data_IF_319842465118
#
_entry.id   IF_319842465118
#
_cell.length_a   1.000
_cell.length_b   1.000
_cell.length_c   1.000
_cell.angle_alpha   90.00
_cell.angle_beta   90.00
_cell.angle_gamma   90.00
#
_symmetry.space_group_name_H-M   'P 1'
#
loop_
_entity.id
_entity.type
_entity.pdbx_description
1 polymer ?
#
# COMPACT_ATOMS: atom_id res chain seq x y z
N UNK A 1 13.66 4.49 -2.95
CA UNK A 1 12.26 4.33 -3.35
C UNK A 1 12.04 5.69 -4.10
N UNK A 2 11.03 5.47 -5.18
CA UNK A 2 10.57 6.44 -6.06
C UNK A 2 8.95 6.78 -5.41
N UNK A 3 8.24 5.87 -4.75
CA UNK A 3 7.19 5.58 -4.35
C UNK A 3 6.38 4.36 -3.93
N UNK A 4 5.48 4.52 -3.23
CA UNK A 4 4.84 3.35 -2.79
C UNK A 4 3.47 3.30 -3.36
N UNK A 5 2.79 2.20 -3.33
CA UNK A 5 1.58 2.00 -3.87
C UNK A 5 0.59 1.26 -2.87
N UNK A 6 -0.28 1.05 -2.73
CA UNK A 6 -1.22 0.43 -2.09
C UNK A 6 -2.98 0.37 -2.89
N UNK A 7 -2.66 -0.97 -3.79
CA UNK A 7 -3.98 -0.82 -5.01
C UNK A 7 -5.01 -2.79 -4.57
N UNK A 8 -5.77 -1.92 -4.13
CA UNK A 8 -6.66 -3.15 -4.71
C UNK A 8 -7.16 -4.05 -5.74
N UNK A 9 -7.88 -5.05 -5.45
CA UNK A 9 -7.73 -6.34 -6.54
C UNK A 9 -8.45 -5.46 -7.59
N UNK A 10 -9.35 -4.48 -7.87
CA UNK A 10 -10.02 -4.16 -8.48
C UNK A 10 -9.93 -2.71 -9.17
N UNK A 11 -7.86 -2.53 -8.61
CA UNK A 11 -7.43 -1.37 -9.58
C UNK A 11 -7.56 0.09 -8.82
N UNK A 12 -8.00 -0.10 -7.80
CA UNK A 12 -8.34 1.40 -7.14
C UNK A 12 -7.00 1.55 -6.03
N UNK A 13 -6.46 2.53 -6.04
CA UNK A 13 -5.55 3.16 -5.23
C UNK A 13 -6.07 3.49 -3.60
N UNK A 14 -5.33 2.84 -2.94
CA UNK A 14 -5.92 3.22 -1.33
C UNK A 14 -4.95 3.99 -0.70
N UNK A 15 -3.32 3.84 -1.03
CA UNK A 15 -2.80 4.67 -0.52
C UNK A 15 -1.44 5.15 -1.76
N UNK A 16 -0.93 6.30 -1.80
CA UNK A 16 0.21 6.60 -2.43
C UNK A 16 1.08 7.38 -1.41
N UNK A 17 2.70 6.99 -1.46
CA UNK A 17 3.60 8.18 -0.68
C UNK A 17 4.81 8.12 -2.62
N UNK A 18 4.65 9.35 -2.53
CA UNK A 18 5.54 9.63 -3.97
C UNK A 18 7.17 10.48 -3.18
N UNK A 19 8.33 9.82 -3.27
CA UNK A 19 9.31 10.26 -2.90
C UNK A 19 10.38 11.01 -4.43
N UNK A 20 9.72 10.28 -5.61
CA UNK A 20 10.53 11.33 -6.50
C UNK A 20 9.37 12.19 -6.92
N UNK A 21 9.73 13.28 -7.74
CA UNK A 21 9.08 14.36 -7.98
C UNK A 21 7.88 13.93 -9.49
N UNK A 22 7.14 13.86 -9.42
CA UNK A 22 5.76 13.20 -10.55
C UNK A 22 5.15 14.47 -10.43
N UNK A 23 4.18 15.00 -11.35
CA UNK A 23 2.80 15.74 -11.70
C UNK A 23 1.99 14.46 -11.73
N UNK A 24 0.82 14.87 -11.27
CA UNK A 24 -0.38 15.05 -11.07
C UNK A 24 -1.09 13.65 -12.13
N UNK A 25 -0.32 14.43 -13.62
CA UNK A 25 -0.90 13.87 -14.68
C UNK A 25 -0.01 12.27 -14.53
N UNK A 26 0.64 12.58 -14.47
CA UNK A 26 2.27 11.28 -14.43
C UNK A 26 1.95 10.59 -13.75
N UNK A 27 1.08 10.63 -12.20
CA UNK A 27 0.86 10.22 -10.58
C UNK A 27 -0.45 9.25 -11.64
N UNK A 28 -1.27 9.64 -12.31
CA UNK A 28 -2.35 9.19 -12.88
C UNK A 28 -1.96 7.81 -13.67
N UNK A 29 -0.85 8.22 -14.26
CA UNK A 29 -0.64 7.61 -16.03
C UNK A 29 -0.22 6.15 -15.37
N UNK A 30 0.94 6.37 -14.18
CA UNK A 30 1.59 5.47 -13.73
C UNK A 30 0.46 4.48 -12.54
N UNK A 31 -0.23 4.87 -11.55
CA UNK A 31 -0.87 4.20 -11.22
C UNK A 31 -1.70 3.40 -12.06
N UNK A 32 -2.49 3.74 -13.15
CA UNK A 32 -2.94 3.10 -14.12
C UNK A 32 -2.17 1.51 -15.32
N UNK A 33 -0.39 2.14 -15.37
CA UNK A 33 0.14 1.24 -15.86
C UNK A 33 0.54 0.03 -15.18
N UNK A 34 0.33 0.12 -13.82
CA UNK A 34 1.03 -0.51 -12.66
C UNK A 34 -0.06 -1.54 -11.88
N UNK A 35 -0.79 -0.96 -12.07
CA UNK A 35 -2.23 -1.71 -11.62
C UNK A 35 -2.36 -3.07 -12.91
N UNK A 36 -2.67 -2.32 -13.49
CA UNK A 36 -2.87 -3.02 -15.53
C UNK A 36 -1.59 -4.14 -15.49
N UNK A 37 -0.25 -4.21 -15.21
CA UNK A 37 0.94 -5.38 -15.31
C UNK A 37 0.74 -5.60 -14.02
N UNK A 38 0.22 -5.76 -12.84
CA UNK A 38 0.36 -5.90 -11.17
C UNK A 38 -1.22 -6.79 -11.35
N UNK A 39 -2.33 -6.49 -11.70
CA UNK A 39 -3.17 -7.26 -11.23
C UNK A 39 -3.58 -8.40 -12.94
N UNK A 40 -2.95 -8.25 -13.48
CA UNK A 40 -3.15 -9.47 -14.93
C UNK A 40 -2.15 -10.55 -14.63
N UNK A 41 -0.87 -10.12 -14.05
CA UNK A 41 0.13 -11.68 -13.35
C UNK A 41 -0.44 -12.59 -12.93
N UNK A 42 0.22 -13.82 -12.60
CA UNK A 42 -0.31 -15.17 -12.46
C UNK A 42 0.29 -15.05 -11.39
N UNK A 43 0.08 -15.93 -10.43
CA UNK A 43 0.46 -16.05 -8.93
C UNK A 43 1.82 -17.04 -8.51
N UNK A 44 2.22 -17.46 -9.44
CA UNK A 44 3.19 -18.08 -9.73
C UNK A 44 4.67 -17.04 -10.80
N UNK A 45 3.85 -16.02 -11.02
CA UNK A 45 5.70 -15.12 -11.25
C UNK A 45 6.49 -14.42 -10.07
N UNK A 46 7.50 -14.12 -10.14
CA UNK A 46 8.19 -13.64 -9.61
C UNK A 46 7.35 -11.52 -8.58
N UNK A 47 7.56 -11.59 -7.29
CA UNK A 47 6.89 -10.84 -6.73
C UNK A 47 7.55 -9.30 -7.02
N UNK A 48 8.43 -8.81 -8.43
CA UNK A 48 8.71 -7.57 -9.22
C UNK A 48 8.38 -7.78 -10.52
N UNK A 49 8.58 -6.72 -11.44
CA UNK A 49 8.33 -6.15 -12.19
C UNK A 49 9.29 -4.96 -12.69
N UNK A 50 9.83 -5.07 -14.18
CA UNK A 50 10.41 -4.35 -14.77
C UNK A 50 9.63 -2.99 -15.33
N UNK A 51 10.00 -1.44 -14.74
CA UNK A 51 9.29 -0.55 -15.56
C UNK A 51 9.94 0.31 -15.24
N UNK A 52 10.00 0.74 -16.79
CA UNK A 52 10.87 2.02 -17.03
C UNK A 52 12.05 2.58 -16.51
N UNK A 53 12.72 1.55 -16.31
CA UNK A 53 14.64 0.94 -16.00
C UNK A 53 14.25 1.07 -14.37
N UNK A 54 13.42 0.64 -13.93
CA UNK A 54 12.98 0.62 -12.40
C UNK A 54 12.43 -0.91 -12.37
N UNK A 55 12.74 -1.30 -10.75
CA UNK A 55 11.51 -3.11 -10.42
C UNK A 55 10.70 -2.16 -9.72
N UNK A 56 10.19 -2.75 -9.87
CA UNK A 56 8.36 -2.31 -8.54
C UNK A 56 8.15 -3.83 -8.25
N UNK A 57 8.73 -3.88 -6.80
CA UNK A 57 8.27 -5.01 -5.92
C UNK A 57 6.77 -4.90 -5.55
N UNK A 58 6.01 -5.79 -5.32
CA UNK A 58 5.16 -5.92 -4.85
C UNK A 58 4.58 -7.47 -4.22
N UNK A 59 3.62 -6.90 -3.15
CA UNK A 59 3.45 -8.71 -2.76
C UNK A 59 1.64 -8.44 -2.55
N UNK A 60 0.98 -9.35 -2.17
CA UNK A 60 -0.60 -9.58 -2.14
C UNK A 60 -1.03 -9.61 -0.91
N UNK A 61 -1.63 -8.90 -0.20
CA UNK A 61 -2.06 -9.27 1.26
C UNK A 61 -3.32 -9.21 1.13
N UNK A 62 -4.25 -10.19 1.48
CA UNK A 62 -5.79 -10.31 1.28
C UNK A 62 -6.24 -10.10 0.06
N UNK A 63 -7.07 -8.72 -0.27
CA UNK A 63 -7.23 -8.28 -1.13
C UNK A 63 -6.79 -6.57 -1.65
N UNK A 64 -5.23 -6.92 -0.88
CA UNK A 64 -4.44 -5.61 -1.10
C UNK A 64 -3.31 -6.13 -2.00
N UNK A 65 -2.66 -4.91 -2.78
CA UNK A 65 -1.34 -5.36 -3.56
C UNK A 65 -0.46 -3.86 -2.82
N UNK A 66 0.70 -4.49 -1.88
CA UNK A 66 1.53 -3.20 -1.80
C UNK A 66 2.89 -3.70 -2.77
N UNK A 67 2.44 -1.77 -3.38
CA UNK A 67 3.63 -1.68 -4.65
C UNK A 67 4.87 -0.99 -4.17
N UNK A 68 6.03 -1.42 -4.20
CA UNK A 68 7.39 -0.19 -4.24
C UNK A 68 8.37 -0.50 -4.77
N UNK A 69 8.30 1.11 -5.72
CA UNK A 69 9.34 1.19 -7.04
C UNK A 69 10.34 1.41 -6.45
N UNK A 70 11.92 0.66 -6.78
CA UNK A 70 12.99 1.04 -6.12
C UNK A 70 14.13 1.10 -7.92
N UNK A 71 15.37 1.36 -7.62
CA UNK A 71 16.53 1.00 -8.49
C UNK A 71 16.85 -0.17 -8.65
N UNK A 72 17.22 -0.46 -10.47
CA UNK A 72 17.43 -2.02 -10.56
C UNK A 72 18.49 -2.83 -9.57
N UNK A 73 19.60 -1.89 -9.26
CA UNK A 73 20.67 -2.43 -8.05
C UNK A 73 20.16 -2.37 -6.68
N UNK A 74 18.85 -2.16 -6.52
CA UNK A 74 18.82 -2.55 -5.15
C UNK A 74 17.84 -3.82 -4.64
N UNK A 75 17.87 -4.21 -3.70
CA UNK A 75 17.62 -5.88 -3.21
C UNK A 75 16.42 -5.93 -3.03
N UNK A 76 15.38 -6.96 -4.15
CA UNK A 76 14.16 -7.08 -3.88
C UNK A 76 13.73 -7.80 -2.51
N UNK A 77 14.49 -8.56 -2.19
CA UNK A 77 14.38 -9.18 -0.66
C UNK A 77 14.12 -8.44 0.60
N UNK A 78 15.18 -7.81 0.22
CA UNK A 78 14.87 -6.62 1.64
C UNK A 78 13.64 -6.02 1.46
N UNK A 79 13.29 -5.10 0.19
CA UNK A 79 12.17 -4.48 -0.14
C UNK A 79 10.69 -5.40 0.30
N UNK A 80 11.20 -7.09 0.32
CA UNK A 80 10.17 -7.38 0.75
C UNK A 80 9.57 -7.43 1.81
N UNK A 81 10.82 -7.95 2.66
CA UNK A 81 11.29 -7.39 4.21
C UNK A 81 10.31 -6.24 5.00
N UNK A 82 10.71 -5.60 4.18
CA UNK A 82 10.48 -4.24 4.75
C UNK A 82 8.50 -3.69 4.26
N UNK A 83 7.73 -4.52 2.99
CA UNK A 83 6.22 -4.47 2.96
C UNK A 83 5.88 -5.21 3.93
N UNK A 84 6.64 -6.32 4.12
CA UNK A 84 5.82 -7.44 5.40
C UNK A 84 6.11 -6.82 6.53
N UNK A 85 6.84 -5.77 7.25
CA UNK A 85 7.23 -5.44 8.71
C UNK A 85 6.13 -3.99 8.54
N UNK A 86 5.93 -3.67 7.26
CA UNK A 86 4.98 -2.33 7.43
C UNK A 86 3.26 -3.05 7.38
N UNK A 87 3.19 -4.02 6.65
CA UNK A 87 1.84 -5.38 7.21
C UNK A 87 1.78 -5.66 8.23
N UNK A 88 2.56 -6.00 8.76
CA UNK A 88 2.59 -6.48 9.82
C UNK A 88 2.02 -5.88 11.15
N UNK A 89 2.69 -4.32 11.42
CA UNK A 89 2.40 -2.94 12.15
C UNK A 89 1.24 -2.59 11.45
N UNK A 90 0.61 -2.50 10.42
CA UNK A 90 -0.87 -2.32 9.98
C UNK A 90 -2.18 -3.36 10.28
N UNK A 91 -1.56 -4.75 10.40
CA UNK A 91 -2.42 -5.94 11.13
C UNK A 91 -2.19 -5.62 12.42
N UNK A 92 -1.43 -5.72 13.30
CA UNK A 92 -1.33 -5.01 14.46
C UNK A 92 -2.47 -4.47 15.18
N UNK A 93 -2.42 -3.18 14.55
CA UNK A 93 -3.07 -1.68 14.77
C UNK A 93 -4.47 -1.41 14.31
N UNK A 94 -4.59 -2.02 13.56
CA UNK A 94 -5.94 -2.04 12.70
C UNK A 94 -6.37 -3.54 12.02
N UNK A 95 -6.08 -4.80 12.33
CA UNK A 95 -6.20 -5.71 11.79
C UNK A 95 -7.78 -5.88 11.51
N UNK A 96 -8.92 -5.78 12.49
CA UNK A 96 -10.02 -5.48 12.29
C UNK A 96 -10.82 -4.77 11.70
N UNK A 97 -10.19 -3.44 11.51
CA UNK A 97 -10.40 -2.10 10.98
C UNK A 97 -10.34 -2.20 9.79
N UNK A 98 -9.58 -2.59 9.25
CA UNK A 98 -8.91 -3.60 7.68
C UNK A 98 -9.99 -4.28 6.95
N UNK A 99 -10.60 -5.34 8.24
CA UNK A 99 -11.92 -6.10 7.43
C UNK A 99 -12.76 -5.58 6.99
N UNK A 100 -13.19 -4.17 7.94
CA UNK A 100 -14.19 -3.82 8.05
C UNK A 100 -14.60 -2.55 6.96
N UNK A 101 -12.97 -1.99 6.59
CA UNK A 101 -12.93 -0.78 5.63
C UNK A 101 -13.08 -1.87 4.49
N UNK A 102 -12.19 -2.99 4.20
CA UNK A 102 -12.67 -3.79 2.92
C UNK A 102 -13.79 -4.14 2.62
N UNK A 103 -14.75 -4.44 3.49
CA UNK A 103 -16.31 -5.14 3.31
C UNK A 103 -16.47 -3.62 2.96
N UNK A 104 -16.85 -2.41 3.81
CA UNK A 104 -17.55 -1.22 3.47
C UNK A 104 -16.99 -0.76 1.84
N UNK A 105 -16.02 -0.93 1.41
CA UNK A 105 -15.77 -0.26 0.37
C UNK A 105 -15.52 -1.06 -0.99
N UNK A 106 -16.06 -2.38 -0.51
CA UNK A 106 -16.39 -3.58 -1.57
C UNK A 106 -17.95 -3.56 -1.85
N UNK A 107 -18.56 -3.31 -0.22
CA UNK A 107 -20.36 -3.26 -0.61
C UNK A 107 -20.68 -1.46 -0.72
N UNK A 108 -20.04 -0.87 -1.71
CA UNK A 108 -20.22 0.44 -1.97
C UNK A 108 -21.78 1.26 -1.75
N UNK A 109 -22.98 0.38 -1.33
CA UNK A 109 -24.40 0.92 -0.98
C UNK A 109 -24.54 1.17 0.61
N UNK A 110 -23.13 0.41 1.28
CA UNK A 110 -23.66 0.39 2.95
C UNK A 110 -22.77 1.70 3.54
N UNK A 111 -22.65 2.77 2.32
CA UNK A 111 -21.66 3.62 2.98
C UNK A 111 -21.60 4.49 4.46
N UNK A 112 -23.20 4.57 4.14
CA UNK A 112 -24.19 6.17 5.03
C UNK A 112 -23.90 5.15 6.47
N UNK A 113 -24.47 3.59 6.35
CA UNK A 113 -24.40 2.96 7.89
C UNK A 113 -23.11 2.05 8.27
N UNK A 114 -22.40 2.14 7.43
CA UNK A 114 -20.92 1.65 7.68
C UNK A 114 -20.03 2.52 8.14
N UNK A 115 -19.56 4.31 7.92
CA UNK A 115 -19.60 5.46 8.18
C UNK A 115 -19.62 5.02 9.57
N UNK A 116 -21.03 5.51 10.00
CA UNK A 116 -21.42 4.99 11.78
C UNK A 116 -20.61 4.19 12.39
N UNK A 117 -20.89 2.79 11.68
CA UNK A 117 -20.21 1.53 12.11
C UNK A 117 -18.24 1.59 12.57
N UNK A 118 -18.16 1.96 11.60
CA UNK A 118 -16.48 2.02 11.44
C UNK A 118 -16.30 3.85 12.17
N UNK A 119 -16.85 4.25 12.34
CA UNK A 119 -16.31 5.61 13.18
C UNK A 119 -16.67 4.80 14.82
N UNK A 120 -18.07 4.04 15.26
CA UNK A 120 -17.91 3.47 16.34
C UNK A 120 -16.63 2.25 16.80
N UNK A 121 -16.29 1.26 15.83
CA UNK A 121 -15.44 0.75 16.04
C UNK A 121 -13.90 1.12 16.38
N UNK A 122 -13.63 2.38 15.44
CA UNK A 122 -12.51 3.34 15.68
C UNK A 122 -12.35 4.38 16.31
N UNK A 123 -13.46 5.40 17.09
CA UNK A 123 -13.12 5.65 18.12
C UNK A 123 -12.98 5.57 19.46
N UNK A 124 -12.79 3.84 19.74
CA UNK A 124 -12.25 3.77 20.98
C UNK A 124 -10.57 3.44 20.92
N UNK A 125 -10.35 3.73 19.74
CA UNK A 125 -8.88 3.60 19.16
C UNK A 125 -7.94 4.27 18.73
N UNK A 126 -8.47 5.68 18.75
CA UNK A 126 -7.47 6.94 18.12
C UNK A 126 -6.36 6.89 18.87
N UNK A 127 -5.96 6.66 20.37
CA UNK A 127 -4.45 6.57 20.62
C UNK A 127 -3.70 5.25 20.13
N UNK A 128 -4.06 4.13 19.67
CA UNK A 128 -3.44 3.12 18.90
C UNK A 128 -3.37 3.53 16.89
N UNK A 129 -4.26 4.54 16.92
CA UNK A 129 -3.91 5.04 15.46
C UNK A 129 -2.93 6.10 15.53
N UNK A 130 -2.90 6.63 16.53
CA UNK A 130 -1.68 7.84 16.51
C UNK A 130 -0.36 7.10 16.63
N UNK A 131 -0.40 6.53 17.48
CA UNK A 131 0.46 5.04 17.52
C UNK A 131 1.37 4.39 16.48
N UNK A 132 0.57 3.68 15.99
CA UNK A 132 0.36 3.26 14.32
C UNK A 132 0.96 4.43 13.39
N UNK A 133 0.26 5.80 13.43
CA UNK A 133 1.05 6.73 11.83
C UNK A 133 2.24 6.92 12.67
N UNK A 134 2.86 7.00 13.86
CA UNK A 134 4.29 7.14 13.97
C UNK A 134 5.23 6.22 13.72
N UNK A 135 4.59 5.46 14.10
CA UNK A 135 5.36 4.07 13.71
C UNK A 135 5.89 3.89 12.44
N UNK A 136 4.11 4.28 11.60
CA UNK A 136 4.46 3.85 10.06
C UNK A 136 5.07 5.39 9.44
N UNK A 137 5.40 6.34 10.13
CA UNK A 137 5.90 7.56 9.45
C UNK A 137 7.54 7.54 10.08
N UNK A 138 7.84 6.84 11.20
CA UNK A 138 8.93 5.80 11.40
C UNK A 138 10.07 5.41 10.04
N UNK A 139 9.00 4.22 9.62
CA UNK A 139 9.16 2.90 8.67
C UNK A 139 9.38 4.11 7.43
N UNK A 140 8.72 4.93 6.31
CA UNK A 140 8.66 5.66 5.68
C UNK A 140 9.93 6.57 5.64
N UNK A 141 10.53 7.25 6.96
CA UNK A 141 11.51 8.03 6.99
C UNK A 141 13.08 6.92 6.97
N UNK A 142 12.92 5.56 7.38
CA UNK A 142 13.95 4.49 7.10
C UNK A 142 13.94 4.19 5.46
N UNK A 143 13.21 4.10 4.83
CA UNK A 143 12.57 4.18 3.51
C UNK A 143 13.36 5.41 2.69
N UNK A 144 12.96 6.45 3.43
CA UNK A 144 13.21 7.83 2.42
C UNK A 144 14.80 7.59 2.80
N UNK A 145 15.75 7.52 3.56
CA UNK A 145 16.88 7.22 4.01
C UNK A 145 17.68 6.75 3.21
N UNK A 146 17.35 5.20 3.11
CA UNK A 146 17.92 4.18 2.18
C UNK A 146 17.36 4.46 0.66
N UNK A 147 16.96 5.38 -0.18
CA UNK A 147 16.98 6.03 -1.44
C UNK A 147 17.56 7.03 -1.24
N UNK A 148 18.57 8.04 -0.60
CA UNK A 148 19.58 8.49 -0.60
C UNK A 148 21.04 8.16 -0.76
#
# INVERSE_FOLDING_TARGET
IHFVLLISRQGKVRLTKWYSPYSQKERSKVIRELSGMILTRGPKLCNFVEWRGFKVVYKRYASLYFCMCINQEDNELEILEIIHHYVEILDRYFGSAYYILDEVLIAGELQESSKKTVARLVAPQDSLVEAAKEEANSISNIIAQATK
#
